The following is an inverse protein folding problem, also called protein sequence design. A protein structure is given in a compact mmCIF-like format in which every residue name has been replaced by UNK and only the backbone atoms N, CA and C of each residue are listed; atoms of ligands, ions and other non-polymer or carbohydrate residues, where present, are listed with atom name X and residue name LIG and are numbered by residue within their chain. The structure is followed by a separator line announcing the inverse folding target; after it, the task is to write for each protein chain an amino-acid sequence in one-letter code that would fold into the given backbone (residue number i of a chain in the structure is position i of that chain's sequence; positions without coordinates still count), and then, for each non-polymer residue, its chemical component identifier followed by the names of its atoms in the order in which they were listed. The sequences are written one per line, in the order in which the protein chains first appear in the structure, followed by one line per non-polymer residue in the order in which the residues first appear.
data_IF_885168423065
#
_entry.id   IF_885168423065
#
_cell.length_a   1.000
_cell.length_b   1.000
_cell.length_c   1.000
_cell.angle_alpha   90.00
_cell.angle_beta   90.00
_cell.angle_gamma   90.00
#
_symmetry.space_group_name_H-M   'P 1'
#
loop_
_entity.id
_entity.type
_entity.pdbx_description
1 polymer ?
#
# COMPACT_ATOMS: atom_id res chain seq x y z
N UNK A 1 10.44 -7.85 11.01
CA UNK A 1 12.22 -8.29 10.24
C UNK A 1 12.22 -7.72 9.07
N UNK A 2 13.19 -6.88 8.69
CA UNK A 2 13.25 -5.49 7.59
C UNK A 2 13.56 -7.05 6.54
N UNK A 3 12.72 -7.00 5.50
CA UNK A 3 13.44 -8.21 4.33
C UNK A 3 14.38 -7.51 3.70
N UNK A 4 15.50 -8.92 3.79
CA UNK A 4 17.04 -8.55 3.33
C UNK A 4 16.88 -8.78 1.67
N UNK A 5 15.98 -9.10 0.63
CA UNK A 5 15.54 -8.93 -0.86
C UNK A 5 14.41 -8.25 -0.76
N UNK A 6 14.61 -6.81 -1.94
CA UNK A 6 13.52 -6.19 -2.95
C UNK A 6 13.18 -6.60 -4.11
N UNK A 7 12.36 -6.81 -4.74
CA UNK A 7 12.26 -7.21 -6.17
C UNK A 7 13.18 -7.74 -6.79
N UNK A 8 13.79 -9.12 -6.09
CA UNK A 8 15.11 -10.25 -6.01
C UNK A 8 16.39 -9.32 -6.17
N UNK A 9 16.40 -8.22 -5.72
CA UNK A 9 18.20 -7.68 -5.36
C UNK A 9 18.03 -7.73 -3.54
N UNK A 10 19.07 -7.44 -3.14
CA UNK A 10 19.53 -7.31 -1.82
C UNK A 10 19.06 -5.73 -1.80
N UNK A 11 18.28 -5.54 -0.86
CA UNK A 11 17.61 -4.44 0.05
C UNK A 11 18.64 -3.21 0.33
N UNK A 12 18.67 -2.03 0.28
CA UNK A 12 19.49 -1.07 0.23
C UNK A 12 20.51 -1.11 1.45
N UNK A 13 19.45 -1.70 2.74
CA UNK A 13 20.17 -1.80 3.86
C UNK A 13 21.09 -3.09 4.84
N UNK A 14 21.06 -3.86 3.38
CA UNK A 14 22.04 -5.10 3.54
C UNK A 14 23.10 -4.80 2.82
N UNK A 15 23.22 -3.57 1.53
CA UNK A 15 24.26 -3.42 0.55
C UNK A 15 25.33 -2.23 1.53
N UNK A 16 24.16 -1.05 1.91
CA UNK A 16 25.50 0.38 2.72
C UNK A 16 25.15 0.35 4.11
N UNK A 17 24.69 -0.68 4.69
CA UNK A 17 23.66 -0.38 6.21
C UNK A 17 23.01 0.04 6.54
N UNK A 18 22.26 -0.21 7.67
CA UNK A 18 21.41 0.58 7.86
C UNK A 18 20.82 1.96 7.98
N UNK A 19 22.48 2.42 8.34
CA UNK A 19 22.48 3.89 8.86
C UNK A 19 22.43 4.69 7.43
N UNK A 20 22.87 4.18 6.45
CA UNK A 20 23.45 4.83 5.17
C UNK A 20 22.17 4.59 4.78
N UNK A 21 21.57 3.75 4.55
CA UNK A 21 20.31 3.17 3.57
C UNK A 21 18.64 4.59 4.73
N UNK A 22 18.84 4.69 6.01
CA UNK A 22 17.88 5.68 6.53
C UNK A 22 18.19 6.96 5.95
N UNK A 23 19.84 7.40 6.00
CA UNK A 23 19.99 8.88 5.34
C UNK A 23 19.32 9.10 4.13
N UNK A 24 19.49 7.92 2.82
CA UNK A 24 19.10 7.99 1.93
C UNK A 24 17.76 8.23 1.55
N UNK A 25 16.71 7.45 2.36
CA UNK A 25 15.30 7.87 2.80
C UNK A 25 15.28 9.31 2.94
N UNK A 26 15.63 9.78 4.10
CA UNK A 26 15.55 10.95 4.41
C UNK A 26 16.33 11.68 2.97
N UNK A 27 16.54 11.78 2.09
CA UNK A 27 17.30 12.58 1.36
C UNK A 27 16.37 12.60 0.19
N UNK A 28 15.93 11.28 -0.18
CA UNK A 28 15.03 11.23 -1.14
C UNK A 28 13.42 12.11 -0.74
N UNK A 29 13.26 11.71 0.34
CA UNK A 29 12.20 12.06 0.82
C UNK A 29 12.07 14.06 0.79
N UNK A 30 13.40 14.40 0.95
CA UNK A 30 13.74 16.03 0.89
C UNK A 30 13.28 16.36 -0.77
N UNK A 31 14.08 15.91 -1.23
CA UNK A 31 13.89 15.60 -3.14
C UNK A 31 12.77 15.61 -3.31
N UNK A 32 11.59 15.12 -3.40
CA UNK A 32 10.65 15.38 -3.47
C UNK A 32 9.87 16.42 -3.12
N UNK A 33 9.78 17.28 -2.14
CA UNK A 33 9.34 18.20 -2.00
C UNK A 33 9.64 19.23 -3.00
N UNK A 34 11.30 19.07 -3.05
CA UNK A 34 12.01 20.50 -3.94
C UNK A 34 11.91 19.77 -5.44
N UNK A 35 11.03 18.55 -5.95
CA UNK A 35 10.82 18.50 -7.32
C UNK A 35 9.28 19.19 -7.87
N UNK A 36 8.06 18.97 -6.15
CA UNK A 36 7.08 19.42 -6.49
C UNK A 36 7.30 21.25 -5.91
N UNK A 37 8.10 21.87 -5.31
CA UNK A 37 8.92 23.15 -5.67
C UNK A 37 8.74 23.67 -7.03
N UNK A 38 9.81 23.31 -7.86
CA UNK A 38 10.09 23.46 -8.71
C UNK A 38 9.14 22.76 -9.91
N UNK A 39 8.26 22.22 -9.57
CA UNK A 39 7.27 22.13 -10.95
C UNK A 39 5.86 22.88 -10.67
N UNK A 40 6.07 24.40 -10.01
CA UNK A 40 4.74 25.31 -9.99
C UNK A 40 4.73 25.61 -11.43
N UNK A 41 3.50 25.61 -11.88
CA UNK A 41 2.64 25.84 -13.08
C UNK A 41 2.68 27.64 -13.50
N UNK A 42 2.68 27.95 -14.73
CA UNK A 42 2.49 28.86 -15.52
C UNK A 42 1.29 29.88 -15.02
N UNK A 43 0.16 29.04 -14.61
CA UNK A 43 -1.21 29.39 -14.35
C UNK A 43 -0.84 30.09 -12.66
N UNK A 44 -0.36 29.70 -11.46
CA UNK A 44 -0.43 30.01 -10.53
C UNK A 44 0.67 28.58 -9.55
N UNK A 45 0.95 29.30 -8.19
CA UNK A 45 1.67 28.43 -7.37
C UNK A 45 0.61 27.38 -6.91
N UNK A 46 1.18 26.43 -7.46
CA UNK A 46 0.65 24.82 -6.66
C UNK A 46 1.76 24.10 -5.62
N UNK A 47 2.26 24.58 -5.75
CA UNK A 47 3.24 23.46 -4.57
C UNK A 47 2.99 23.64 -3.62
N UNK A 48 2.46 24.66 -2.97
CA UNK A 48 1.94 24.70 -1.56
C UNK A 48 0.91 23.77 -0.79
N UNK A 49 -0.51 23.94 -1.82
CA UNK A 49 -1.08 22.48 -2.11
C UNK A 49 -1.06 21.18 -1.80
N UNK A 50 0.27 21.19 -2.98
CA UNK A 50 0.78 19.67 -3.31
C UNK A 50 1.73 19.77 -2.33
N UNK A 51 2.28 19.88 -1.39
CA UNK A 51 3.32 19.84 -0.57
C UNK A 51 3.00 19.49 0.61
N UNK A 52 1.34 19.93 0.56
CA UNK A 52 0.32 19.72 2.20
C UNK A 52 -0.45 18.59 2.00
N UNK A 53 -0.77 18.08 0.63
CA UNK A 53 -0.92 17.15 0.05
C UNK A 53 -0.01 15.66 0.30
N UNK A 54 0.67 15.74 0.34
CA UNK A 54 1.78 15.12 0.37
C UNK A 54 2.64 15.21 1.93
N UNK A 55 2.74 16.06 2.40
CA UNK A 55 2.82 15.71 4.27
C UNK A 55 1.22 15.16 4.80
N UNK A 56 0.35 15.25 4.52
CA UNK A 56 -0.55 14.54 4.64
C UNK A 56 -0.60 13.51 4.85
N UNK A 57 -0.41 12.60 3.65
CA UNK A 57 -0.41 11.66 3.02
C UNK A 57 0.74 10.57 4.02
N UNK A 58 1.76 11.56 4.00
CA UNK A 58 3.01 10.69 4.69
C UNK A 58 2.77 10.20 6.43
N UNK A 59 1.98 12.01 6.56
CA UNK A 59 1.33 11.34 8.03
C UNK A 59 0.19 10.37 8.38
N UNK A 60 -0.67 10.32 7.28
CA UNK A 60 -1.17 8.56 7.29
C UNK A 60 -0.86 7.52 7.17
N UNK A 61 0.47 7.27 6.27
CA UNK A 61 1.25 6.59 6.27
C UNK A 61 2.14 6.48 7.44
N UNK A 62 2.34 7.08 7.75
CA UNK A 62 3.30 6.54 9.21
C UNK A 62 2.23 5.87 10.34
N UNK A 63 1.03 6.74 10.53
CA UNK A 63 -0.26 5.98 11.36
C UNK A 63 -0.54 4.78 10.52
N UNK A 64 -0.13 4.43 9.83
CA UNK A 64 -0.96 2.70 9.22
C UNK A 64 0.56 1.82 9.41
N UNK A 65 1.54 2.35 9.00
CA UNK A 65 2.42 1.50 9.80
C UNK A 65 2.99 1.15 11.04
N UNK A 66 2.35 1.97 11.97
CA UNK A 66 2.29 2.29 13.28
C UNK A 66 1.57 1.17 13.57
N UNK A 67 -0.11 1.68 12.59
CA UNK A 67 -1.05 0.06 13.28
C UNK A 67 -0.24 -0.99 13.38
N UNK A 68 -0.36 -1.25 11.82
CA UNK A 68 0.65 -2.83 11.31
C UNK A 68 1.79 -3.02 11.95
N UNK A 69 2.61 -2.30 12.18
CA UNK A 69 3.56 -2.79 13.90
C UNK A 69 2.51 -3.34 15.05
N UNK A 70 1.88 -2.04 15.36
CA UNK A 70 1.18 -2.73 16.78
C UNK A 70 0.24 -3.78 16.38
N UNK A 71 -0.21 -4.46 14.91
CA UNK A 71 -0.96 -5.97 15.06
C UNK A 71 -0.10 -7.09 15.16
N UNK A 72 1.02 -6.68 15.36
CA UNK A 72 2.20 -7.77 15.28
C UNK A 72 2.26 -8.49 16.91
N UNK A 73 1.94 -9.48 17.22
CA UNK A 73 1.46 -9.54 18.80
C UNK A 73 0.08 -9.46 19.23
N UNK A 74 -0.36 -9.07 18.80
CA UNK A 74 -2.24 -8.58 19.75
C UNK A 74 -2.92 -10.06 18.91
N UNK A 75 -3.63 -10.29 19.96
CA UNK A 75 -4.31 -11.86 19.30
C UNK A 75 -6.10 -11.37 18.58
N UNK A 76 -6.04 -9.76 19.15
CA UNK A 76 -7.15 -9.04 18.33
C UNK A 76 -7.10 -8.16 17.48
N UNK A 77 -7.42 -8.29 16.36
CA UNK A 77 -7.79 -6.87 15.70
C UNK A 77 -8.69 -7.28 14.97
N UNK A 78 -9.49 -6.12 14.67
CA UNK A 78 -10.67 -6.21 14.02
C UNK A 78 -11.09 -6.05 12.47
N UNK A 79 -11.63 -6.17 11.57
CA UNK A 79 -11.44 -6.18 9.89
C UNK A 79 -11.36 -4.48 9.86
N UNK A 80 -12.06 -3.80 10.63
CA UNK A 80 -11.98 -2.63 10.69
C UNK A 80 -10.91 -1.84 10.99
N UNK A 81 -10.13 -1.94 12.03
CA UNK A 81 -9.00 -1.45 11.94
C UNK A 81 -7.68 -1.71 11.01
N UNK A 82 -7.97 -3.28 10.40
CA UNK A 82 -7.30 -3.80 9.10
C UNK A 82 -7.76 -2.77 7.82
N UNK A 83 -8.55 -2.36 7.66
CA UNK A 83 -9.00 -1.57 7.03
C UNK A 83 -8.67 0.00 6.82
N UNK A 84 -8.23 0.51 8.29
CA UNK A 84 -8.02 1.83 8.61
C UNK A 84 -6.26 1.54 7.86
N UNK A 85 -5.91 0.99 8.80
CA UNK A 85 -4.38 0.21 8.77
C UNK A 85 -3.84 0.83 6.81
N UNK A 86 -4.80 -0.15 6.38
CA UNK A 86 -4.51 -0.37 4.63
C UNK A 86 -5.06 1.21 4.33
N UNK A 87 -5.82 1.47 4.48
CA UNK A 87 -6.13 3.32 4.32
C UNK A 87 -4.98 4.18 4.31
N UNK A 88 -4.29 4.08 5.94
CA UNK A 88 -3.10 4.60 6.04
C UNK A 88 -1.84 3.88 5.23
N UNK A 89 -1.32 2.69 5.34
CA UNK A 89 -0.24 2.45 5.20
C UNK A 89 -0.19 2.58 3.47
N UNK A 90 -1.12 2.39 2.48
CA UNK A 90 -1.39 1.88 1.12
C UNK A 90 -1.73 2.94 0.94
N UNK A 91 -3.04 3.13 1.20
CA UNK A 91 -4.16 4.07 -0.02
C UNK A 91 -3.88 5.53 -0.30
N UNK A 92 -3.16 5.75 0.85
CA UNK A 92 -2.85 7.24 1.24
C UNK A 92 -1.90 8.21 0.33
N UNK A 93 -1.05 7.55 -0.36
CA UNK A 93 0.28 6.91 -0.81
C UNK A 93 -0.35 7.35 -2.88
N UNK A 94 -1.08 6.39 -2.67
CA UNK A 94 -2.14 6.13 -3.94
C UNK A 94 -3.02 7.25 -4.37
N UNK A 95 -3.83 7.88 -3.73
CA UNK A 95 -4.84 8.95 -2.59
C UNK A 95 -3.78 10.64 -3.66
N UNK A 96 -2.69 10.66 -2.88
CA UNK A 96 -2.14 11.60 -2.83
C UNK A 96 -1.21 11.83 -4.44
N UNK A 97 -0.84 10.67 -5.02
CA UNK A 97 -0.40 10.58 -6.14
C UNK A 97 -1.33 10.67 -7.44
N UNK A 98 -2.56 10.25 -7.39
CA UNK A 98 -3.95 10.72 -8.15
C UNK A 98 -3.95 12.43 -8.38
N UNK A 99 -4.26 12.91 -6.74
CA UNK A 99 -4.31 14.36 -6.64
C UNK A 99 -3.25 15.43 -7.09
N UNK A 100 -2.22 14.96 -6.93
CA UNK A 100 -0.96 15.80 -7.19
C UNK A 100 -0.99 15.43 -8.87
N UNK A 101 -1.36 14.45 -9.53
CA UNK A 101 -1.72 14.42 -11.11
C UNK A 101 -2.45 15.37 -11.26
N UNK A 102 -3.55 15.25 -11.05
CA UNK A 102 -5.01 16.16 -10.99
C UNK A 102 -4.54 17.64 -10.88
N UNK A 103 -3.92 18.04 -9.85
CA UNK A 103 -3.43 19.50 -9.34
C UNK A 103 -2.31 19.93 -10.59
N UNK A 104 -1.15 19.39 -10.61
CA UNK A 104 -0.22 19.67 -11.82
C UNK A 104 -0.89 19.94 -13.01
N UNK A 105 -1.97 18.88 -13.13
CA UNK A 105 -2.40 18.76 -14.63
C UNK A 105 -3.83 20.00 -14.73
N UNK A 106 -3.77 20.76 -13.79
CA UNK A 106 -4.65 21.88 -14.24
C UNK A 106 -6.45 21.73 -14.00
N UNK A 107 -6.25 20.43 -13.11
CA UNK A 107 -7.62 20.09 -12.85
C UNK A 107 -8.67 21.27 -11.63
N UNK A 108 -10.35 21.30 -11.89
CA UNK A 108 -11.09 21.87 -11.38
C UNK A 108 -10.77 21.50 -9.96
N UNK A 109 -10.87 21.71 -8.53
CA UNK A 109 -10.88 21.50 -7.32
C UNK A 109 -12.08 19.62 -6.97
N UNK A 110 -13.02 19.83 -7.63
CA UNK A 110 -13.76 18.87 -7.34
C UNK A 110 -12.98 17.84 -8.54
N UNK A 111 -13.05 18.14 -9.30
CA UNK A 111 -11.95 16.90 -10.68
C UNK A 111 -10.81 16.46 -9.60
N UNK A 112 -10.18 17.37 -8.58
CA UNK A 112 -9.19 17.09 -7.90
C UNK A 112 -9.47 16.02 -6.85
N UNK A 113 -9.91 16.28 -5.90
CA UNK A 113 -10.97 15.32 -5.32
C UNK A 113 -11.77 13.91 -5.75
N UNK A 114 -12.14 13.76 -6.75
CA UNK A 114 -12.54 13.02 -7.45
C UNK A 114 -11.63 11.81 -8.00
N UNK A 115 -10.12 12.59 -8.36
CA UNK A 115 -9.06 11.67 -8.33
C UNK A 115 -8.36 11.17 -7.09
N UNK A 116 -8.57 11.95 -6.37
CA UNK A 116 -7.74 11.63 -5.26
C UNK A 116 -8.61 9.99 -4.20
N UNK A 117 -9.85 10.27 -4.56
CA UNK A 117 -10.66 8.87 -4.53
C UNK A 117 -10.67 8.38 -5.12
N UNK A 118 -10.96 8.23 -6.26
CA UNK A 118 -10.26 7.16 -6.92
C UNK A 118 -8.85 6.60 -6.85
N UNK A 119 -7.78 7.01 -6.53
CA UNK A 119 -6.43 6.80 -6.14
C UNK A 119 -6.87 6.16 -4.66
N UNK A 120 -7.43 6.39 -3.40
CA UNK A 120 -7.75 6.15 -2.25
C UNK A 120 -8.18 4.71 -2.89
N UNK A 121 -9.44 4.01 -3.36
CA UNK A 121 -10.01 3.03 -3.44
C UNK A 121 -9.21 2.22 -4.44
N UNK A 122 -8.11 2.49 -5.29
CA UNK A 122 -7.10 1.95 -6.09
C UNK A 122 -6.77 1.17 -5.26
N UNK A 123 -5.86 2.01 -4.20
CA UNK A 123 -4.84 1.81 -3.10
C UNK A 123 -5.54 0.61 -1.79
N UNK A 124 -6.64 0.69 -1.49
CA UNK A 124 -7.39 -0.35 -1.07
C UNK A 124 -6.94 -1.10 -2.31
N UNK A 125 -7.39 -1.46 -2.75
CA UNK A 125 -7.87 -2.94 -3.84
C UNK A 125 -6.47 -3.56 -4.13
N UNK A 126 -5.45 -2.96 -4.57
CA UNK A 126 -4.39 -3.04 -4.47
C UNK A 126 -3.45 -3.95 -3.28
N UNK A 127 -3.69 -3.12 -1.91
CA UNK A 127 -3.38 -4.14 -0.89
C UNK A 127 -3.77 -4.96 -0.44
N UNK A 128 -5.37 -5.38 -0.64
CA UNK A 128 -6.21 -6.20 -0.53
C UNK A 128 -5.84 -7.53 -1.33
N UNK A 129 -5.93 -7.05 -2.67
CA UNK A 129 -4.75 -8.43 -3.68
C UNK A 129 -3.48 -8.95 -3.30
N UNK A 130 -2.61 -7.68 -2.37
CA UNK A 130 -1.20 -8.11 -2.41
C UNK A 130 -1.28 -9.30 -1.12
N UNK A 131 -2.49 -9.23 0.13
CA UNK A 131 -2.51 -9.59 1.02
C UNK A 131 -3.39 -11.53 0.47
N UNK A 132 -3.96 -11.40 -0.38
CA UNK A 132 -4.88 -12.66 -0.83
C UNK A 132 -3.06 -12.83 -1.56
N UNK A 133 -2.43 -12.54 -2.42
CA UNK A 133 -1.29 -12.77 -2.96
C UNK A 133 -0.32 -13.49 -2.04
N UNK A 134 -0.29 -12.82 -0.84
CA UNK A 134 0.89 -13.23 0.37
C UNK A 134 0.26 -14.51 0.94
N UNK A 135 -0.85 -15.21 1.07
CA UNK A 135 -0.88 -16.43 1.39
C UNK A 135 -1.04 -17.24 0.48
N UNK A 136 -2.00 -17.34 -1.10
CA UNK A 136 -2.10 -17.80 -1.89
C UNK A 136 -0.98 -17.68 -3.90
N UNK A 137 -0.19 -16.50 -3.25
CA UNK A 137 0.20 -16.55 -4.35
C UNK A 137 1.74 -17.07 -4.76
N UNK A 138 1.35 -17.26 -6.18
CA UNK A 138 2.61 -18.19 -6.65
C UNK A 138 3.84 -17.47 -6.69
N UNK A 139 5.27 -18.39 -6.10
CA UNK A 139 6.20 -17.84 -5.54
C UNK A 139 6.90 -17.01 -6.78
N UNK A 140 6.72 -17.74 -7.95
CA UNK A 140 7.84 -17.00 -9.25
C UNK A 140 6.63 -15.24 -9.78
N UNK A 141 5.78 -15.34 -9.28
CA UNK A 141 4.89 -13.87 -9.30
C UNK A 141 5.36 -13.37 -8.01
N UNK A 142 5.30 -13.45 -7.09
CA UNK A 142 5.26 -12.63 -5.43
C UNK A 142 6.60 -12.62 -4.80
N UNK A 143 7.93 -13.23 -5.57
CA UNK A 143 8.90 -13.40 -5.00
C UNK A 143 8.99 -14.02 -3.66
N UNK A 144 8.27 -14.22 -3.12
CA UNK A 144 8.36 -14.61 -1.67
C UNK A 144 7.71 -16.31 -1.41
N UNK A 145 7.95 -17.07 -0.70
CA UNK A 145 7.13 -18.30 -0.74
C UNK A 145 5.76 -18.30 -0.57
N UNK A 146 5.05 -19.46 -1.28
CA UNK A 146 3.85 -19.85 -0.79
C UNK A 146 3.40 -19.54 1.00
N UNK A 147 2.42 -19.00 0.93
CA UNK A 147 1.71 -19.35 2.55
C UNK A 147 3.04 -18.02 3.23
N UNK A 148 3.75 -17.35 2.95
CA UNK A 148 4.36 -16.17 3.46
C UNK A 148 3.54 -15.29 4.66
N UNK A 149 2.41 -14.95 4.71
CA UNK A 149 1.39 -13.97 5.29
C UNK A 149 1.36 -15.03 6.86
N UNK A 150 1.18 -15.91 6.64
CA UNK A 150 0.93 -16.79 7.65
C UNK A 150 1.93 -17.49 7.97
N UNK A 151 3.42 -17.51 6.98
CA UNK A 151 4.77 -18.04 7.92
C UNK A 151 4.63 -16.99 9.10
N UNK A 152 4.45 -15.58 8.97
CA UNK A 152 4.97 -14.91 9.82
C UNK A 152 3.40 -14.25 10.61
N UNK A 153 2.95 -15.14 10.75
CA UNK A 153 1.77 -14.70 11.35
C UNK A 153 1.09 -13.58 11.41
N UNK A 154 1.28 -12.89 9.99
CA UNK A 154 0.73 -11.81 9.75
C UNK A 154 -0.98 -10.99 10.04
N UNK A 155 -1.23 -10.12 10.20
CA UNK A 155 -2.91 -9.72 10.97
C UNK A 155 -3.46 -9.05 9.41
N UNK A 156 -3.33 -10.12 8.55
CA UNK A 156 -3.46 -9.24 6.92
C UNK A 156 -5.23 -9.39 6.77
N UNK A 157 -5.59 -8.85 6.24
CA UNK A 157 -7.24 -8.80 5.64
C UNK A 157 -8.06 -9.91 5.86
N UNK A 158 -7.61 -11.09 4.72
CA UNK A 158 -8.19 -12.28 4.50
C UNK A 158 -8.13 -13.09 5.99
N UNK A 159 -6.69 -12.82 6.95
CA UNK A 159 -6.53 -13.93 7.94
C UNK A 159 -7.96 -13.17 9.43
N UNK A 160 -7.69 -11.54 9.39
CA UNK A 160 -8.73 -11.02 10.20
C UNK A 160 -9.72 -11.32 10.31
N UNK A 161 -10.53 -11.12 8.57
CA UNK A 161 -11.79 -11.67 8.44
C UNK A 161 -11.97 -13.19 8.96
N UNK A 162 -10.91 -14.05 9.02
CA UNK A 162 -11.50 -15.62 9.03
C UNK A 162 -11.17 -15.04 10.64
N UNK A 163 -10.23 -14.50 10.94
CA UNK A 163 -10.40 -14.98 12.70
C UNK A 163 -11.85 -14.62 13.37
N UNK A 164 -12.29 -13.29 12.51
CA UNK A 164 -13.51 -12.68 12.97
C UNK A 164 -14.37 -13.47 12.62
N UNK A 165 -14.72 -14.47 11.79
CA UNK A 165 -15.61 -14.40 11.28
C UNK A 165 -16.42 -15.72 12.88
N UNK A 166 -17.93 -16.50 12.44
CA UNK A 166 -18.83 -17.06 13.54
C UNK A 166 -18.32 -18.47 12.96
N UNK A 167 -17.97 -18.84 12.54
CA UNK A 167 -18.06 -20.40 11.70
C UNK A 167 -17.02 -21.11 12.34
N UNK A 168 -17.02 -22.02 12.24
CA UNK A 168 -16.47 -23.47 12.90
C UNK A 168 -14.90 -23.61 12.33
N UNK A 169 -14.63 -22.99 11.46
CA UNK A 169 -13.09 -23.09 10.48
C UNK A 169 -12.63 -22.24 11.43
N UNK A 170 -13.38 -20.33 11.71
CA UNK A 170 -12.94 -19.38 12.40
C UNK A 170 -12.58 -19.53 13.88
N UNK A 171 -13.21 -20.35 14.30
CA UNK A 171 -13.04 -20.70 15.83
C UNK A 171 -11.95 -21.61 16.31
N UNK A 172 -11.50 -22.75 14.70
CA UNK A 172 -10.01 -23.35 15.09
C UNK A 172 -9.19 -22.55 14.64
N UNK A 173 -9.06 -21.09 13.75
CA UNK A 173 -8.23 -20.64 13.32
C UNK A 173 -7.30 -20.33 14.79
N UNK A 174 -8.60 -19.66 15.68
CA UNK A 174 -8.07 -18.77 16.91
C UNK A 174 -7.69 -19.66 17.39
N UNK A 175 -7.80 -21.00 17.86
CA UNK A 175 -7.17 -22.09 18.71
C UNK A 175 -5.57 -21.80 18.08
N UNK A 176 -5.60 -21.64 16.71
CA UNK A 176 -4.05 -22.34 16.19
C UNK A 176 -3.35 -21.36 15.53
N UNK A 177 -3.44 -20.24 15.58
CA UNK A 177 -3.02 -19.07 14.97
C UNK A 177 -1.65 -18.80 15.23
N UNK A 178 -1.89 -18.53 16.58
CA UNK A 178 -0.27 -17.77 17.12
C UNK A 178 0.27 -19.54 17.77
N UNK A 179 0.18 -20.51 17.60
CA UNK A 179 0.91 -21.57 17.89
C UNK A 179 2.23 -22.10 16.62
N UNK A 180 3.14 -22.08 17.41
CA UNK A 180 4.24 -21.83 16.18
C UNK A 180 4.39 -23.21 15.50
N UNK A 181 3.83 -24.25 15.74
CA UNK A 181 3.94 -25.45 15.06
C UNK A 181 2.74 -25.86 14.23
N UNK A 182 2.39 -24.71 14.02
CA UNK A 182 1.16 -25.27 13.28
C UNK A 182 1.13 -25.06 11.64
N UNK A 183 1.54 -25.83 10.78
CA UNK A 183 1.83 -25.20 9.15
C UNK A 183 0.83 -24.62 8.62
N UNK A 184 1.79 -23.69 7.91
CA UNK A 184 1.16 -22.59 6.75
C UNK A 184 -0.34 -22.99 6.34
N UNK A 185 0.19 -24.34 5.82
CA UNK A 185 -0.41 -24.57 4.89
C UNK A 185 -2.18 -24.95 5.24
N UNK A 186 -2.25 -25.24 6.05
CA UNK A 186 -3.16 -25.74 7.70
C UNK A 186 -3.83 -24.50 7.76
N UNK A 187 -3.25 -23.79 8.63
CA UNK A 187 -4.14 -22.04 8.37
C UNK A 187 -4.63 -21.73 7.00
N UNK A 188 -3.69 -22.06 6.21
CA UNK A 188 -4.70 -21.24 4.69
C UNK A 188 -5.73 -21.92 4.12
N UNK A 189 -5.88 -23.37 4.66
CA UNK A 189 -7.09 -24.09 4.51
C UNK A 189 -8.32 -23.50 5.44
N UNK A 190 -7.98 -23.20 6.83
CA UNK A 190 -9.06 -22.85 7.67
C UNK A 190 -9.28 -20.93 7.35
N UNK A 191 -8.39 -20.50 6.87
CA UNK A 191 -8.86 -18.88 6.78
C UNK A 191 -9.90 -19.00 5.16
N UNK A 192 -9.55 -19.58 3.94
CA UNK A 192 -10.25 -20.40 3.11
C UNK A 192 -11.87 -20.33 3.62
N UNK A 193 -12.24 -21.44 3.97
CA UNK A 193 -13.19 -22.38 5.05
C UNK A 193 -14.03 -21.12 6.00
N UNK A 194 -13.25 -20.08 6.35
CA UNK A 194 -13.73 -19.41 6.95
C UNK A 194 -14.33 -18.51 6.45
N UNK A 195 -13.94 -18.20 5.09
CA UNK A 195 -14.40 -17.30 4.10
C UNK A 195 -13.03 -16.05 4.00
N UNK A 196 -12.01 -16.29 4.45
CA UNK A 196 -11.20 -14.93 4.74
C UNK A 196 -10.97 -14.63 3.21
N UNK A 197 -11.07 -15.40 1.79
CA UNK A 197 -10.70 -15.12 0.96
C UNK A 197 -11.86 -14.17 0.19
N UNK A 198 -12.78 -13.93 0.65
CA UNK A 198 -13.31 -13.10 0.40
C UNK A 198 -14.34 -13.88 -1.40
N UNK A 199 -15.76 -12.71 -1.68
CA UNK A 199 -15.82 -12.77 -2.92
C UNK A 199 -15.05 -11.95 -3.56
N UNK A 200 -14.93 -12.36 -5.22
CA UNK A 200 -14.05 -11.50 -6.41
C UNK A 200 -14.56 -9.59 -6.00
N UNK A 201 -13.46 -9.33 -5.51
CA UNK A 201 -13.37 -7.46 -5.41
C UNK A 201 -14.19 -6.82 -6.62
N UNK A 202 -15.18 -6.14 -7.29
CA UNK A 202 -15.84 -5.67 -7.82
C UNK A 202 -15.76 -4.35 -7.78
N UNK A 203 -15.03 -3.98 -9.29
CA UNK A 203 -14.53 -2.56 -9.19
C UNK A 203 -15.63 -1.55 -8.97
N UNK A 204 -15.69 -0.55 -7.81
CA UNK A 204 -16.21 0.51 -8.34
C UNK A 204 -16.26 1.23 -9.81
N UNK A 205 -17.53 2.08 -9.33
CA UNK A 205 -17.52 2.70 -10.56
C UNK A 205 -16.97 3.95 -10.77
N UNK A 206 -15.64 3.71 -11.76
CA UNK A 206 -14.42 4.99 -11.71
C UNK A 206 -15.75 6.06 -12.66
N UNK A 207 -15.42 7.40 -11.93
CA UNK A 207 -15.98 8.60 -12.39
C UNK A 207 -15.71 8.53 -13.71
N UNK A 208 -16.59 9.30 -14.58
CA UNK A 208 -16.17 9.72 -16.19
C UNK A 208 -14.90 10.27 -17.27
N UNK A 209 -14.54 11.50 -15.71
CA UNK A 209 -13.74 11.68 -16.33
C UNK A 209 -11.82 11.01 -15.84
N UNK A 210 -12.07 9.97 -15.08
CA UNK A 210 -10.68 8.76 -14.63
C UNK A 210 -10.76 8.15 -16.27
N UNK A 211 -12.23 7.43 -16.71
CA UNK A 211 -12.85 6.94 -17.11
C UNK A 211 -12.18 7.16 -19.31
N UNK A 212 -12.01 8.72 -19.06
CA UNK A 212 -11.77 9.49 -19.87
C UNK A 212 -10.04 9.57 -20.06
N UNK A 213 -9.12 9.67 -19.46
CA UNK A 213 -8.01 9.78 -19.50
C UNK A 213 -6.91 8.23 -18.91
N UNK A 214 -7.89 7.50 -18.79
CA UNK A 214 -7.53 5.73 -19.06
C UNK A 214 -7.53 5.54 -20.12
N UNK A 215 -8.38 5.82 -21.27
CA UNK A 215 -8.87 5.75 -22.53
C UNK A 215 -7.75 6.81 -23.57
N UNK A 216 -7.01 7.69 -23.15
CA UNK A 216 -5.81 8.74 -23.71
C UNK A 216 -4.65 7.53 -23.69
N UNK A 217 -3.66 7.49 -24.74
CA UNK A 217 -2.61 7.33 -24.57
C UNK A 217 -2.01 7.75 -23.45
N UNK A 218 -0.57 7.25 -22.92
CA UNK A 218 -0.15 7.47 -22.12
C UNK A 218 0.85 9.03 -22.05
N UNK A 219 0.92 9.79 -21.69
CA UNK A 219 1.62 11.15 -21.32
C UNK A 219 3.22 10.81 -21.69
N UNK A 220 3.72 11.61 -22.75
CA UNK A 220 5.06 11.73 -22.90
C UNK A 220 5.70 11.72 -22.00
N UNK A 221 6.79 10.41 -21.70
CA UNK A 221 7.99 10.05 -20.77
C UNK A 221 8.34 11.01 -20.60
N UNK A 222 8.90 11.79 -19.34
CA UNK A 222 9.37 13.24 -18.67
C UNK A 222 10.93 12.67 -19.40
N UNK A 223 11.35 14.26 -19.88
CA UNK A 223 12.68 14.31 -20.76
C UNK A 223 13.86 13.47 -19.58
N UNK A 224 14.84 12.67 -20.02
CA UNK A 224 16.31 12.26 -19.45
C UNK A 224 16.74 13.41 -18.37
N UNK A 225 16.68 14.44 -18.41
CA UNK A 225 17.50 15.29 -17.36
C UNK A 225 17.76 15.45 -16.35
N UNK A 226 16.60 14.39 -15.42
CA UNK A 226 16.50 14.10 -14.10
C UNK A 226 18.18 14.31 -13.53
N UNK A 227 19.23 13.99 -14.01
CA UNK A 227 20.47 13.68 -13.70
C UNK A 227 21.27 14.98 -13.37
N UNK A 228 20.64 15.84 -13.70
CA UNK A 228 21.62 17.07 -13.81
C UNK A 228 21.50 17.92 -12.42
N UNK A 229 20.59 17.47 -11.26
CA UNK A 229 20.77 18.10 -9.76
C UNK A 229 21.18 17.10 -8.59
N UNK A 230 22.16 16.13 -9.44
CA UNK A 230 22.58 15.72 -8.37
C UNK A 230 24.45 15.71 -8.68
N UNK A 231 25.01 16.97 -8.49
CA UNK A 231 26.14 17.44 -8.86
C UNK A 231 25.57 18.94 -8.03
#
# INVERSE_FOLDING_TARGET
MILAVRRHRPAAWQVFGPSAAARSADALLLTAFEVLSDADAADGPVSGEASTALLDALIQLAVGEGLDLAFEGRSEVTPQECLEMVSGKTASLFACACRLGALYGGAAPQTTDEWAAFGHDLGMAFQLVDDLLGIWGDASVTGKPVFNDLRNRKMSVPVVAALSSETPAGGELIRRYARPDTEPADLARLVERAGGAGPPIEPRATPPHVSACTASPPCPRPSPNWRRCAT
#
